data_IF_106566203764
#
_entry.id   IF_106566203764
#
_cell.length_a   1.000
_cell.length_b   1.000
_cell.length_c   1.000
_cell.angle_alpha   90.00
_cell.angle_beta   90.00
_cell.angle_gamma   90.00
#
_symmetry.space_group_name_H-M   'P 1'
#
loop_
_entity.id
_entity.type
_entity.pdbx_description
1 polymer ?
#
# COMPACT_ATOMS: atom_id res chain seq x y z
N UNK A 1 6.36 5.96 34.90
CA UNK A 1 6.74 5.24 33.36
C UNK A 1 5.67 4.74 32.88
N UNK A 2 4.73 5.25 31.41
CA UNK A 2 4.23 4.05 30.75
C UNK A 2 5.27 4.19 29.95
N UNK A 3 4.88 2.35 29.46
CA UNK A 3 5.40 1.43 28.42
C UNK A 3 3.58 1.57 28.07
N UNK A 4 3.99 2.42 26.52
CA UNK A 4 3.38 2.52 25.31
C UNK A 4 3.82 1.21 24.71
N UNK A 5 3.68 0.04 24.58
CA UNK A 5 3.62 -1.08 24.07
C UNK A 5 2.26 -2.11 23.60
N UNK A 6 1.63 -1.46 22.76
CA UNK A 6 0.86 -2.17 21.65
C UNK A 6 0.59 -1.63 20.16
N UNK A 7 2.77 -1.40 19.66
CA UNK A 7 2.68 -1.82 18.54
C UNK A 7 2.07 -3.28 17.62
N UNK A 8 0.94 -3.95 16.96
CA UNK A 8 0.73 -4.91 16.97
C UNK A 8 1.59 -5.61 15.77
N UNK A 9 2.61 -6.02 16.84
CA UNK A 9 3.50 -7.16 16.03
C UNK A 9 2.66 -7.70 14.62
N UNK A 10 2.96 -7.27 13.94
CA UNK A 10 2.87 -8.22 12.18
C UNK A 10 3.02 -9.95 12.70
N UNK A 11 2.55 -10.92 12.59
CA UNK A 11 2.97 -12.25 12.71
C UNK A 11 3.81 -12.52 12.30
N UNK A 12 4.69 -13.34 12.71
CA UNK A 12 5.38 -14.31 12.35
C UNK A 12 5.28 -15.01 10.62
N UNK A 13 4.40 -15.41 10.59
CA UNK A 13 3.78 -16.06 9.29
C UNK A 13 3.42 -15.09 8.31
N UNK A 14 2.93 -13.97 8.64
CA UNK A 14 2.82 -13.29 7.60
C UNK A 14 3.76 -12.21 7.21
N UNK A 15 5.31 -11.99 7.88
CA UNK A 15 6.05 -11.82 7.59
C UNK A 15 7.31 -12.33 6.55
N UNK A 16 6.95 -14.00 7.18
CA UNK A 16 7.48 -14.79 6.22
C UNK A 16 6.80 -14.96 4.75
N UNK A 17 5.40 -14.99 4.65
CA UNK A 17 4.40 -14.81 3.63
C UNK A 17 5.15 -13.84 2.77
N UNK A 18 5.23 -12.14 3.39
CA UNK A 18 5.65 -11.10 2.57
C UNK A 18 6.98 -11.22 1.89
N UNK A 19 8.06 -12.08 2.96
CA UNK A 19 9.32 -11.67 2.16
C UNK A 19 9.89 -12.90 0.81
N UNK A 20 8.63 -13.70 1.10
CA UNK A 20 8.87 -14.52 -0.50
C UNK A 20 8.28 -13.60 -1.47
N UNK A 21 6.98 -12.67 -1.68
CA UNK A 21 6.73 -11.94 -2.44
C UNK A 21 7.58 -10.52 -2.87
N UNK A 22 8.48 -10.20 -2.31
CA UNK A 22 9.13 -9.23 -2.46
C UNK A 22 10.47 -9.41 -2.76
N UNK A 23 11.09 -8.72 -3.57
CA UNK A 23 12.76 -8.56 -4.35
C UNK A 23 13.32 -7.93 -3.06
N UNK A 24 14.38 -8.43 -2.47
CA UNK A 24 14.93 -7.74 -1.55
C UNK A 24 16.04 -6.74 -1.60
N UNK A 25 15.68 -6.35 -2.53
CA UNK A 25 16.27 -5.19 -2.60
C UNK A 25 15.75 -4.03 -3.48
N UNK A 26 14.44 -4.33 -3.20
CA UNK A 26 13.36 -3.33 -3.99
C UNK A 26 12.88 -2.03 -2.55
N UNK A 27 13.38 -0.74 -2.64
CA UNK A 27 13.09 -0.16 -1.25
C UNK A 27 11.40 -0.14 -0.67
N UNK A 28 11.42 -0.57 0.32
CA UNK A 28 10.41 -0.93 1.38
C UNK A 28 9.91 0.51 2.26
N UNK A 29 8.85 1.12 2.50
CA UNK A 29 8.58 1.30 3.79
C UNK A 29 7.01 1.13 4.50
N UNK A 30 7.93 0.90 5.43
CA UNK A 30 6.73 0.19 6.66
C UNK A 30 5.58 1.34 6.92
N UNK A 31 4.45 0.93 7.45
CA UNK A 31 3.18 1.53 7.58
C UNK A 31 3.97 2.63 8.78
N UNK A 32 4.35 1.99 9.78
CA UNK A 32 5.20 2.55 11.12
C UNK A 32 5.66 3.40 11.26
N UNK A 33 6.81 3.63 10.28
CA UNK A 33 7.63 4.77 9.35
C UNK A 33 6.97 5.76 8.74
N UNK A 34 5.49 5.47 8.43
CA UNK A 34 5.31 6.67 7.45
C UNK A 34 4.11 7.98 8.70
N UNK A 35 4.74 8.64 9.63
CA UNK A 35 3.99 9.53 9.99
C UNK A 35 3.04 10.88 9.03
N UNK A 36 4.38 11.28 7.91
CA UNK A 36 2.97 12.37 7.10
C UNK A 36 3.15 11.74 5.27
N UNK A 37 2.08 11.51 4.94
CA UNK A 37 1.88 10.85 3.82
C UNK A 37 2.00 12.28 2.44
N UNK A 38 2.00 13.28 3.21
CA UNK A 38 2.51 14.69 2.68
C UNK A 38 3.32 15.05 1.51
N UNK A 39 4.21 13.74 1.95
CA UNK A 39 5.91 14.35 1.65
C UNK A 39 5.58 12.74 0.34
N UNK A 40 4.82 12.19 0.07
CA UNK A 40 4.70 10.99 -0.80
C UNK A 40 3.71 11.39 -2.20
N UNK A 41 3.92 11.15 -3.48
CA UNK A 41 3.21 10.59 -4.76
C UNK A 41 2.62 9.68 -4.00
N UNK A 42 1.52 9.56 -3.89
CA UNK A 42 0.66 7.86 -3.07
C UNK A 42 0.30 7.29 -4.80
N UNK A 43 0.09 6.67 -4.82
CA UNK A 43 0.23 5.79 -6.06
C UNK A 43 -0.69 4.57 -5.72
N UNK A 44 -2.16 4.23 -6.17
CA UNK A 44 -2.51 2.67 -5.82
C UNK A 44 -2.73 1.97 -6.94
N UNK A 45 -2.04 0.32 -7.08
CA UNK A 45 -2.22 0.14 -7.84
C UNK A 45 -2.88 -1.07 -7.94
N UNK A 46 -4.21 -0.88 -7.20
CA UNK A 46 -4.93 -2.42 -7.03
C UNK A 46 -6.00 -1.62 -8.26
N UNK A 47 -7.02 -2.80 -8.25
CA UNK A 47 -8.46 -2.81 -9.59
C UNK A 47 -8.83 -1.90 -9.27
N UNK A 48 -9.93 -1.18 -9.73
CA UNK A 48 -11.21 -0.16 -9.49
C UNK A 48 -11.91 0.17 -8.13
N UNK A 49 -12.29 -1.76 -8.61
CA UNK A 49 -13.47 -2.02 -7.60
C UNK A 49 -12.82 -1.68 -5.57
N UNK A 50 -11.53 -2.25 -5.74
CA UNK A 50 -10.64 -2.73 -4.44
C UNK A 50 -10.37 -0.97 -4.13
N UNK A 51 -10.23 0.12 -5.21
CA UNK A 51 -10.10 1.38 -4.44
C UNK A 51 -10.93 2.02 -4.46
N UNK A 52 -12.24 1.78 -4.62
CA UNK A 52 -13.60 2.43 -4.42
C UNK A 52 -14.01 1.82 -3.02
N UNK A 53 -13.66 1.03 -2.54
CA UNK A 53 -14.12 0.09 -1.24
C UNK A 53 -13.25 1.17 -0.21
N UNK A 54 -12.20 1.26 -0.42
CA UNK A 54 -11.26 2.53 -0.05
C UNK A 54 -10.08 2.53 0.11
N UNK A 55 -9.44 3.75 -0.06
CA UNK A 55 -7.46 3.62 -0.92
C UNK A 55 -6.95 4.96 0.83
N UNK A 56 -5.75 5.23 0.59
CA UNK A 56 -4.91 6.26 1.65
C UNK A 56 -5.16 7.36 0.89
N UNK A 57 -5.38 8.39 1.50
CA UNK A 57 -5.77 9.89 1.20
C UNK A 57 -5.13 10.29 0.26
N UNK A 58 -5.63 10.90 -0.45
CA UNK A 58 -4.91 11.65 -1.71
C UNK A 58 -4.18 10.67 -3.06
N UNK A 59 -4.23 9.29 -2.80
CA UNK A 59 -3.70 8.35 -3.45
C UNK A 59 -4.58 8.61 -4.74
N UNK A 60 -3.77 8.64 -5.69
CA UNK A 60 -3.88 8.48 -7.63
C UNK A 60 -3.91 6.95 -7.93
N UNK A 61 -5.16 6.48 -8.28
CA UNK A 61 -5.71 5.18 -8.65
C UNK A 61 -4.92 5.13 -10.32
N UNK A 62 -4.33 3.85 -10.12
CA UNK A 62 -3.97 3.82 -11.51
C UNK A 62 -3.80 2.30 -12.56
N UNK A 63 -4.27 1.72 -11.40
CA UNK A 63 -5.00 0.12 -11.65
C UNK A 63 -3.22 -0.94 -11.74
N UNK A 64 -3.35 -2.08 -12.03
CA UNK A 64 -2.27 -2.99 -12.55
C UNK A 64 -2.23 -3.08 -13.78
N UNK A 65 -3.74 -3.84 -13.76
CA UNK A 65 -4.40 -4.85 -15.54
C UNK A 65 -3.66 -3.85 -16.24
N UNK A 66 -4.46 -2.66 -16.16
CA UNK A 66 -4.42 -1.59 -17.18
C UNK A 66 -3.32 -0.38 -16.87
N UNK A 67 -2.70 -0.95 -16.14
CA UNK A 67 -1.52 0.23 -15.92
C UNK A 67 -0.17 0.60 -17.42
N UNK A 68 -0.93 1.83 -17.36
CA UNK A 68 0.29 2.55 -18.22
C UNK A 68 1.08 3.55 -17.49
N UNK A 69 2.50 3.95 -18.36
CA UNK A 69 3.15 5.02 -17.92
C UNK A 69 2.30 6.22 -17.71
N UNK A 70 2.00 6.37 -18.56
CA UNK A 70 0.75 7.69 -18.29
C UNK A 70 0.07 8.18 -17.75
N UNK A 71 -0.47 7.06 -16.74
CA UNK A 71 -1.65 7.37 -15.71
C UNK A 71 -0.81 7.88 -14.75
N UNK A 72 0.69 8.06 -14.55
CA UNK A 72 1.74 8.76 -13.65
C UNK A 72 2.35 9.96 -14.30
N UNK A 73 1.97 10.35 -15.43
CA UNK A 73 2.60 11.57 -16.16
C UNK A 73 2.63 12.96 -15.45
N UNK A 74 2.00 12.85 -14.76
CA UNK A 74 1.65 14.08 -13.93
C UNK A 74 2.35 14.18 -12.50
N UNK A 75 3.30 12.91 -12.48
CA UNK A 75 4.11 13.21 -11.06
C UNK A 75 5.38 13.46 -11.45
N UNK A 76 6.28 14.25 -10.52
CA UNK A 76 7.29 14.53 -10.35
C UNK A 76 8.12 13.29 -10.02
N UNK A 77 9.03 12.98 -11.16
CA UNK A 77 10.31 12.02 -10.72
C UNK A 77 11.41 12.41 -9.68
N UNK A 78 11.53 13.45 -9.13
CA UNK A 78 12.20 13.54 -8.08
C UNK A 78 11.59 13.68 -6.92
N UNK A 79 10.63 13.73 -6.86
CA UNK A 79 9.84 13.18 -5.38
C UNK A 79 9.26 12.03 -5.06
N UNK A 80 9.45 11.40 -3.82
CA UNK A 80 9.21 10.38 -3.70
C UNK A 80 7.84 9.84 -3.72
N UNK A 81 7.27 8.80 -4.54
CA UNK A 81 6.65 7.99 -4.79
C UNK A 81 6.74 6.96 -3.72
N UNK A 82 5.52 7.20 -3.28
CA UNK A 82 4.74 5.28 -2.10
C UNK A 82 3.80 4.62 -3.17
N UNK A 83 4.22 3.74 -3.88
CA UNK A 83 3.60 2.70 -4.76
C UNK A 83 2.63 1.45 -3.44
N UNK A 84 1.59 1.63 -3.60
CA UNK A 84 0.60 0.21 -3.02
C UNK A 84 0.24 -0.62 -3.55
N UNK A 85 -0.68 -1.60 -3.11
CA UNK A 85 -1.58 -2.79 -3.28
C UNK A 85 -2.16 -3.35 -2.12
N UNK A 86 -2.58 -4.50 -2.50
CA UNK A 86 -3.49 -5.34 -1.15
C UNK A 86 -2.05 -5.36 -0.25
N UNK A 87 -1.22 -6.13 -0.65
CA UNK A 87 -0.32 -6.94 0.07
C UNK A 87 1.27 -6.76 -0.26
N UNK A 88 1.62 -5.41 -1.48
CA UNK A 88 2.64 -5.19 -2.19
C UNK A 88 3.25 -5.81 -2.97
N UNK A 89 3.08 -7.27 -3.28
CA UNK A 89 3.05 -7.79 -4.79
C UNK A 89 3.22 -6.48 -6.41
N UNK A 90 1.94 -6.62 -6.42
CA UNK A 90 1.51 -5.91 -7.40
C UNK A 90 2.29 -4.62 -7.77
N UNK A 91 2.65 -3.86 -6.84
CA UNK A 91 2.63 -2.31 -6.58
C UNK A 91 4.07 -2.51 -6.60
N UNK A 92 4.86 -3.65 -6.59
CA UNK A 92 6.45 -3.31 -6.43
C UNK A 92 6.62 -3.21 -7.84
N UNK A 93 5.86 -4.66 -8.79
CA UNK A 93 6.36 -4.13 -9.90
C UNK A 93 6.04 -2.94 -10.48
N UNK A 94 4.98 -2.33 -10.20
CA UNK A 94 4.63 -0.91 -10.93
C UNK A 94 5.55 -0.29 -10.72
N UNK A 95 6.30 -0.27 -9.36
CA UNK A 95 7.25 0.34 -9.08
C UNK A 95 8.72 0.13 -9.77
N UNK A 96 8.87 -0.69 -10.05
CA UNK A 96 10.08 -1.17 -10.87
C UNK A 96 9.77 -0.41 -12.14
N UNK A 97 8.95 -0.64 -13.17
CA UNK A 97 8.09 0.21 -14.25
C UNK A 97 8.50 2.11 -13.79
N UNK A 98 8.12 2.08 -12.92
CA UNK A 98 8.66 3.19 -12.46
C UNK A 98 9.81 3.66 -12.39
N UNK A 99 10.34 3.31 -11.63
CA UNK A 99 12.28 3.05 -11.74
C UNK A 99 12.80 3.34 -13.09
N UNK A 100 12.25 2.53 -13.87
CA UNK A 100 12.51 1.92 -15.18
C UNK A 100 12.40 3.80 -16.03
N UNK A 101 11.05 4.24 -15.75
CA UNK A 101 11.05 5.65 -16.52
C UNK A 101 11.44 6.59 -15.78
N UNK A 102 12.43 6.66 -15.04
CA UNK A 102 13.41 7.50 -14.20
C UNK A 102 12.71 8.33 -13.45
N UNK A 103 12.07 7.27 -12.29
CA UNK A 103 11.37 7.86 -10.97
C UNK A 103 12.66 7.35 -9.91
N UNK A 104 13.24 8.33 -9.48
CA UNK A 104 14.61 8.80 -8.39
C UNK A 104 14.22 7.92 -7.51
N UNK A 105 13.25 7.86 -6.65
CA UNK A 105 12.87 7.63 -5.47
C UNK A 105 11.13 6.90 -5.34
N UNK A 106 11.11 5.44 -5.52
CA UNK A 106 9.89 5.28 -5.61
C UNK A 106 10.29 3.54 -3.89
N UNK A 107 9.15 4.26 -3.41
CA UNK A 107 8.93 3.36 -2.41
C UNK A 107 7.75 2.46 -2.42
N UNK A 108 7.67 1.03 -1.87
CA UNK A 108 6.98 -0.05 -2.19
C UNK A 108 6.59 -0.13 -0.40
N UNK A 109 5.19 -0.07 -0.56
CA UNK A 109 4.47 0.06 1.21
C UNK A 109 4.41 -1.74 1.75
N UNK A 110 5.37 -1.33 2.68
CA UNK A 110 5.26 -3.17 2.79
C UNK A 110 3.86 -3.69 3.62
N UNK A 111 3.48 -4.85 3.29
CA UNK A 111 1.77 -5.35 3.38
C UNK A 111 1.09 -4.63 2.89
N UNK A 112 1.08 -3.62 2.08
CA UNK A 112 -0.16 -3.19 1.48
C UNK A 112 -1.33 -2.84 2.07
N UNK A 113 -2.25 -2.32 1.76
CA UNK A 113 -3.42 -1.51 2.39
C UNK A 113 -4.02 -2.79 3.75
N UNK A 114 -3.83 -4.00 3.47
CA UNK A 114 -3.95 -4.48 4.82
C UNK A 114 -3.38 -4.38 5.72
N UNK A 115 -1.80 -4.43 5.76
CA UNK A 115 -1.04 -3.77 6.89
C UNK A 115 -1.14 -2.34 7.47
N UNK A 116 -1.55 -1.56 6.53
CA UNK A 116 -1.62 -0.11 6.54
C UNK A 116 -3.03 -0.22 8.00
N UNK A 117 -3.95 -0.87 7.71
CA UNK A 117 -5.36 -1.03 8.07
C UNK A 117 -4.95 -1.95 9.29
N UNK A 118 -4.24 -2.87 9.33
CA UNK A 118 -3.72 -3.74 11.02
C UNK A 118 -3.25 -2.68 11.71
N UNK A 119 -2.32 -1.28 11.41
CA UNK A 119 -1.71 -0.68 12.12
C UNK A 119 -2.91 0.85 12.52
N UNK A 120 -4.38 0.40 12.33
CA UNK A 120 -5.17 1.31 12.02
C UNK A 120 -5.09 2.45 11.97
N UNK A 121 -4.09 2.88 10.62
CA UNK A 121 -4.06 4.27 9.99
C UNK A 121 -5.33 4.28 8.65
N UNK A 122 -5.71 5.52 9.04
CA UNK A 122 -6.81 6.28 8.30
C UNK A 122 -6.80 5.66 6.58
N UNK A 123 -8.15 5.19 6.17
CA UNK A 123 -8.36 4.91 4.93
C UNK A 123 -10.15 5.47 4.89
N UNK A 124 -9.65 5.69 3.20
CA UNK A 124 -11.02 7.02 3.18
C UNK A 124 -11.77 6.07 2.23
N UNK A 125 -13.45 6.62 2.21
CA UNK A 125 -14.40 6.05 0.91
C UNK A 125 -15.05 7.57 0.45
N UNK A 126 -14.82 8.20 -0.53
CA UNK A 126 -15.63 9.23 -0.87
C UNK A 126 -15.22 10.23 -0.03
N UNK A 127 -14.16 10.41 0.83
CA UNK A 127 -13.62 11.45 1.76
C UNK A 127 -13.85 11.02 2.92
N UNK A 128 -14.63 9.85 3.07
CA UNK A 128 -15.14 9.78 4.85
C UNK A 128 -13.98 8.64 5.02
N UNK A 129 -13.29 8.60 6.17
CA UNK A 129 -13.08 7.89 6.67
C UNK A 129 -13.92 6.40 7.36
N UNK A 130 -13.36 5.34 7.05
CA UNK A 130 -13.88 4.50 6.49
C UNK A 130 -12.50 3.01 7.42
N UNK A 131 -13.62 1.94 7.99
CA UNK A 131 -12.79 0.36 8.41
C UNK A 131 -12.75 -0.44 7.44
N UNK A 132 -13.43 -0.48 6.17
CA UNK A 132 -13.08 -1.34 5.15
C UNK A 132 -12.23 -1.34 4.48
N UNK A 133 -11.74 -2.65 3.54
CA UNK A 133 -11.25 -3.24 3.45
C UNK A 133 -10.96 -4.26 1.69
N UNK A 134 -11.42 -3.82 0.67
CA UNK A 134 -11.00 -4.59 0.26
C UNK A 134 -9.85 -5.51 0.24
N UNK A 135 -9.77 -7.30 0.21
CA UNK A 135 -9.16 -8.10 0.72
C UNK A 135 -8.40 -8.59 -0.95
N UNK A 136 -8.94 -8.37 -1.88
CA UNK A 136 -8.87 -9.54 -3.15
C UNK A 136 -9.48 -10.67 -2.94
N UNK A 137 -8.99 -11.49 -2.24
CA UNK A 137 -9.29 -12.81 -1.96
C UNK A 137 -9.56 -13.06 -0.43
N UNK A 138 -10.69 -14.24 -0.37
CA UNK A 138 -10.57 -14.40 0.85
C UNK A 138 -9.45 -14.99 1.52
N UNK A 139 -8.35 -15.68 0.43
CA UNK A 139 -7.29 -16.30 1.32
C UNK A 139 -6.13 -15.19 1.84
N UNK A 140 -5.83 -13.38 1.21
CA UNK A 140 -5.79 -12.50 1.26
C UNK A 140 -6.48 -11.91 2.86
N UNK A 141 -7.77 -12.27 2.52
CA UNK A 141 -8.18 -11.24 3.70
C UNK A 141 -8.31 -12.70 5.33
N UNK A 142 -7.70 -13.51 5.38
CA UNK A 142 -7.37 -13.76 6.46
C UNK A 142 -5.95 -13.18 7.55
N UNK A 143 -5.09 -12.48 6.31
CA UNK A 143 -4.27 -11.26 7.11
C UNK A 143 -4.52 -10.00 7.55
N UNK A 144 -5.93 -9.92 7.48
CA UNK A 144 -6.70 -8.73 7.73
C UNK A 144 -6.97 -8.89 9.12
N UNK A 145 -6.41 -8.08 10.22
CA UNK A 145 -6.93 -8.20 11.49
C UNK A 145 -7.44 -7.57 11.83
N UNK A 146 -7.35 -6.13 12.06
CA UNK A 146 -8.36 -4.92 11.79
C UNK A 146 -8.80 -4.34 10.74
N UNK A 147 -9.97 -4.30 11.06
CA UNK A 147 -11.28 -3.36 9.54
C UNK A 147 -11.87 -4.61 9.54
N UNK A 148 -13.16 -4.40 8.18
CA UNK A 148 -13.79 -5.13 7.87
C UNK A 148 -13.94 -5.51 6.34
N UNK A 149 -13.93 -6.71 6.31
CA UNK A 149 -13.35 -7.61 4.99
C UNK A 149 -14.09 -7.21 3.83
N UNK A 150 -14.21 -6.85 2.83
CA UNK A 150 -15.14 -6.65 1.78
C UNK A 150 -14.03 -7.88 0.11
N UNK A 151 -14.54 -8.09 -0.78
CA UNK A 151 -14.44 -8.84 -1.69
C UNK A 151 -14.88 -8.57 -2.75
#
# INVERSE_FOLDING_TARGET
>A
MHFSSDLAAQSVAYKALLSTLYDSDFPIVKPAELTDLSKYQIVDTREKEEFEVSHLKGANWVGYDTFSIDNVSGLDKNQPVLVYCTVGARSQEIGKKLKEAGFNQVYNLYGGLIEWANEKKPIFHEGSQTNKVHTYSKSWGIWLTKGEKVY
#
